data_IF_764952505976
#
_entry.id   IF_764952505976
#
_cell.length_a   1.000
_cell.length_b   1.000
_cell.length_c   1.000
_cell.angle_alpha   90.00
_cell.angle_beta   90.00
_cell.angle_gamma   90.00
#
_symmetry.space_group_name_H-M   'P 1'
#
loop_
_entity.id
_entity.type
_entity.pdbx_description
1 polymer ?
#
# COMPACT_ATOMS: atom_id res chain seq x y z
N UNK A 1 1.72 -8.95 13.43
CA UNK A 1 2.60 -8.10 12.67
C UNK A 1 3.72 -9.12 11.79
N UNK A 2 4.56 -9.94 12.53
CA UNK A 2 5.08 -10.59 11.74
C UNK A 2 4.41 -11.68 10.86
N UNK A 3 3.38 -12.47 10.90
CA UNK A 3 2.66 -12.96 9.79
C UNK A 3 2.21 -11.94 8.98
N UNK A 4 1.52 -10.72 9.41
CA UNK A 4 1.07 -9.85 8.05
C UNK A 4 2.12 -9.23 7.15
N UNK A 5 3.36 -9.37 7.55
CA UNK A 5 4.93 -9.30 6.66
C UNK A 5 4.76 -10.60 5.94
N UNK A 6 4.93 -11.38 6.59
CA UNK A 6 5.29 -12.52 5.80
C UNK A 6 4.53 -13.20 4.93
N UNK A 7 2.59 -13.24 5.32
CA UNK A 7 1.95 -13.14 4.58
C UNK A 7 2.04 -12.30 3.00
N UNK A 8 1.93 -10.96 3.06
CA UNK A 8 2.67 -9.69 1.75
C UNK A 8 3.72 -10.25 1.15
N UNK A 9 4.92 -10.71 1.99
CA UNK A 9 5.83 -11.17 0.74
C UNK A 9 5.75 -12.55 0.29
N UNK A 10 4.76 -13.31 0.72
CA UNK A 10 4.24 -14.74 0.11
C UNK A 10 3.01 -14.26 -0.89
N UNK A 11 2.17 -13.31 -0.65
CA UNK A 11 1.27 -12.67 -1.90
C UNK A 11 2.39 -12.08 -3.19
N UNK A 12 2.96 -11.32 -2.56
CA UNK A 12 4.46 -10.17 -3.86
C UNK A 12 4.79 -11.59 -4.74
N UNK A 13 5.55 -12.36 -3.79
CA UNK A 13 6.51 -13.74 -4.92
C UNK A 13 5.23 -14.50 -5.85
N UNK A 14 4.29 -14.33 -5.12
CA UNK A 14 3.02 -15.74 -5.52
C UNK A 14 1.46 -15.25 -6.00
N UNK A 15 1.50 -14.15 -6.69
CA UNK A 15 0.09 -13.55 -7.11
C UNK A 15 -0.95 -14.63 -7.74
N UNK A 16 -0.62 -15.55 -8.87
CA UNK A 16 -1.03 -16.35 -9.26
C UNK A 16 -1.86 -17.53 -7.91
N UNK A 17 -0.29 -17.91 -7.20
CA UNK A 17 -1.11 -18.66 -6.13
C UNK A 17 -2.20 -18.13 -4.85
N UNK A 18 -2.04 -16.69 -4.88
CA UNK A 18 -3.04 -15.98 -3.68
C UNK A 18 -4.32 -15.73 -4.90
N UNK A 19 -4.28 -15.67 -5.81
CA UNK A 19 -5.75 -15.46 -6.70
C UNK A 19 -6.40 -16.90 -6.48
N UNK A 20 -5.60 -18.20 -6.55
CA UNK A 20 -6.54 -19.36 -5.80
C UNK A 20 -6.88 -19.51 -4.49
N UNK A 21 -6.17 -19.34 -3.39
CA UNK A 21 -6.35 -19.01 -2.46
C UNK A 21 -7.46 -18.09 -2.14
N UNK A 22 -7.86 -17.05 -2.49
CA UNK A 22 -8.59 -16.06 -2.54
C UNK A 22 -9.87 -16.73 -2.79
N UNK A 23 -10.17 -17.08 -4.38
CA UNK A 23 -11.15 -17.67 -4.60
C UNK A 23 -11.59 -19.05 -3.58
N UNK A 24 -10.97 -19.96 -3.79
CA UNK A 24 -11.25 -21.46 -3.41
C UNK A 24 -11.34 -21.26 -1.51
N UNK A 25 -10.53 -19.94 -0.86
CA UNK A 25 -11.07 -19.50 0.45
C UNK A 25 -11.85 -19.19 0.57
N UNK A 26 -12.76 -18.70 -0.42
CA UNK A 26 -14.43 -17.80 -0.90
C UNK A 26 -14.20 -16.45 0.50
N UNK A 27 -12.64 -15.99 0.16
CA UNK A 27 -12.50 -14.49 1.17
C UNK A 27 -13.04 -13.31 -0.05
N UNK A 28 -12.83 -13.26 -1.50
CA UNK A 28 -13.61 -12.89 -2.87
C UNK A 28 -14.51 -13.79 -3.43
N UNK A 29 -15.93 -13.14 -3.61
CA UNK A 29 -16.89 -13.24 -4.28
C UNK A 29 -16.70 -14.06 -5.86
N UNK A 30 -15.84 -13.23 -6.20
CA UNK A 30 -15.02 -13.16 -8.02
C UNK A 30 -14.34 -14.39 -7.89
N UNK A 31 -14.41 -14.95 -9.17
CA UNK A 31 -14.00 -15.87 -9.85
C UNK A 31 -12.72 -16.18 -10.19
N UNK A 32 -11.72 -17.16 -9.97
CA UNK A 32 -10.12 -17.20 -10.17
C UNK A 32 -9.43 -16.46 -10.92
N UNK A 33 -10.35 -16.61 -12.34
CA UNK A 33 -9.67 -15.67 -13.33
C UNK A 33 -9.61 -14.08 -13.38
N UNK A 34 -10.61 -13.44 -12.78
CA UNK A 34 -10.75 -12.20 -12.62
C UNK A 34 -10.39 -12.14 -11.23
N UNK A 35 -9.81 -12.85 -10.24
CA UNK A 35 -8.76 -12.12 -9.04
C UNK A 35 -7.25 -12.53 -10.31
N UNK A 36 -7.17 -13.36 -10.64
CA UNK A 36 -5.84 -13.11 -11.10
C UNK A 36 -5.03 -12.17 -11.93
N UNK A 37 -6.39 -11.81 -12.66
CA UNK A 37 -6.35 -10.74 -13.77
C UNK A 37 -6.06 -9.18 -12.85
N UNK A 38 -6.92 -8.81 -11.85
CA UNK A 38 -6.37 -8.08 -10.89
C UNK A 38 -5.37 -7.93 -9.99
N UNK A 39 -4.66 -9.34 -9.86
CA UNK A 39 -3.60 -9.43 -9.05
C UNK A 39 -2.23 -9.12 -9.83
N UNK A 40 -2.20 -9.98 -11.17
CA UNK A 40 -1.07 -9.91 -11.70
C UNK A 40 -0.95 -8.58 -13.19
N UNK A 41 -2.19 -8.04 -13.59
CA UNK A 41 -1.91 -7.21 -14.17
C UNK A 41 -1.36 -7.13 -15.86
N UNK A 42 -1.94 -8.03 -16.39
CA UNK A 42 -0.96 -8.78 -17.64
C UNK A 42 -1.05 -7.04 -18.04
N UNK A 43 0.44 -7.31 -18.60
CA UNK A 43 0.88 -6.27 -19.58
C UNK A 43 0.08 -5.93 -20.84
N UNK A 44 -0.39 -4.45 -20.76
CA UNK A 44 -1.93 -4.44 -21.48
C UNK A 44 -1.06 -3.48 -22.73
N UNK A 45 -2.00 -3.87 -23.87
CA UNK A 45 -1.74 -2.97 -25.26
C UNK A 45 -1.83 -1.04 -24.92
N UNK A 46 -2.05 -0.83 -23.68
CA UNK A 46 -2.36 0.67 -23.74
C UNK A 46 -1.21 0.93 -23.25
N UNK A 47 -1.24 2.52 -23.83
CA UNK A 47 -0.22 3.73 -22.82
C UNK A 47 -0.26 4.04 -22.09
N UNK A 48 0.92 3.60 -21.13
CA UNK A 48 0.52 4.39 -19.69
C UNK A 48 1.91 5.37 -20.02
N UNK A 49 0.94 6.50 -18.81
CA UNK A 49 1.88 7.74 -19.01
C UNK A 49 2.96 7.52 -18.14
N UNK A 50 2.63 6.69 -17.24
CA UNK A 50 3.77 6.46 -15.66
C UNK A 50 4.25 5.14 -16.14
N UNK A 51 4.96 4.58 -17.11
CA UNK A 51 5.36 3.41 -16.67
C UNK A 51 6.10 2.52 -15.55
N UNK A 52 6.83 3.38 -14.97
CA UNK A 52 7.98 3.83 -13.96
C UNK A 52 7.17 3.21 -12.78
N UNK A 53 5.89 3.70 -12.63
CA UNK A 53 5.12 3.94 -11.65
C UNK A 53 4.71 2.26 -10.85
N UNK A 54 5.37 1.31 -11.97
CA UNK A 54 4.92 -0.14 -12.00
C UNK A 54 3.20 -0.21 -11.43
N UNK A 55 2.82 -0.11 -11.98
CA UNK A 55 1.01 -0.53 -11.43
C UNK A 55 0.86 -1.27 -10.78
N UNK A 56 1.60 -2.99 -10.69
CA UNK A 56 1.18 -3.73 -9.91
C UNK A 56 1.64 -3.35 -8.78
N UNK A 57 2.46 -2.73 -8.41
CA UNK A 57 2.78 -1.82 -6.95
C UNK A 57 1.79 -1.21 -6.54
N UNK A 58 0.95 -1.05 -6.76
CA UNK A 58 -0.21 -0.66 -5.80
C UNK A 58 -0.70 -2.18 -5.38
N UNK A 59 0.62 -2.74 -4.39
CA UNK A 59 0.48 -3.79 -3.93
C UNK A 59 0.48 -3.48 -2.32
N UNK A 60 0.73 -4.73 -1.39
CA UNK A 60 0.48 -4.85 -0.34
C UNK A 60 2.40 -4.35 0.58
N UNK A 61 2.48 -2.95 -0.02
CA UNK A 61 3.34 -2.40 0.97
C UNK A 61 3.40 -2.37 2.20
N UNK A 62 3.81 -2.98 3.33
CA UNK A 62 3.40 -3.11 4.87
C UNK A 62 4.01 -2.06 5.55
N UNK A 63 4.68 -1.23 4.71
CA UNK A 63 5.95 0.13 6.16
C UNK A 63 4.46 1.36 5.71
N UNK A 64 4.10 2.22 6.89
CA UNK A 64 3.04 3.15 6.73
C UNK A 64 4.36 4.36 6.41
N UNK A 65 4.44 5.04 5.39
CA UNK A 65 5.65 5.85 5.26
C UNK A 65 4.83 7.46 5.91
N UNK A 66 5.14 8.01 6.70
CA UNK A 66 4.75 9.22 7.20
C UNK A 66 4.41 10.07 5.83
N UNK A 67 5.07 10.16 5.35
CA UNK A 67 4.93 10.97 3.50
C UNK A 67 3.80 11.20 3.32
N UNK A 68 3.14 9.15 3.02
CA UNK A 68 1.90 9.24 2.75
C UNK A 68 0.61 9.65 3.59
N UNK A 69 0.64 9.84 4.73
CA UNK A 69 -0.12 10.23 5.92
C UNK A 69 -0.13 11.77 5.77
N UNK A 70 0.91 12.38 5.54
CA UNK A 70 0.94 14.22 5.21
C UNK A 70 0.21 14.22 4.10
N UNK A 71 0.58 13.63 2.99
CA UNK A 71 0.00 14.01 1.32
C UNK A 71 -1.70 13.50 1.49
N UNK A 72 -1.94 12.69 2.13
CA UNK A 72 -3.26 11.69 1.98
C UNK A 72 -3.97 13.38 2.81
N UNK A 73 -3.70 13.82 3.83
CA UNK A 73 -4.38 14.73 5.02
C UNK A 73 -4.20 16.27 3.99
N UNK A 74 -2.89 16.60 3.21
CA UNK A 74 -3.12 17.70 2.28
C UNK A 74 -4.36 17.46 1.03
N UNK A 75 -4.19 16.55 0.92
CA UNK A 75 -5.63 16.06 -0.30
C UNK A 75 -6.90 16.38 0.10
N UNK A 76 -7.12 16.09 1.69
CA UNK A 76 -7.98 15.35 1.85
C UNK A 76 -8.50 16.84 2.36
N UNK A 77 -8.11 18.03 2.85
CA UNK A 77 -8.14 19.31 2.63
C UNK A 77 -9.39 20.22 1.43
N UNK A 78 -8.71 19.25 -0.10
CA UNK A 78 -8.91 19.99 -1.00
C UNK A 78 -10.11 19.13 -1.86
N UNK A 79 -10.31 18.25 -1.63
CA UNK A 79 -11.55 16.96 -1.29
C UNK A 79 -12.98 17.35 -1.25
N UNK A 80 -13.68 17.75 -1.58
CA UNK A 80 -14.85 18.26 -1.91
C UNK A 80 -15.60 16.97 -1.10
N UNK A 81 -16.58 17.21 0.26
CA UNK A 81 -16.91 16.42 0.66
C UNK A 81 -18.30 16.99 1.58
N UNK A 82 -19.55 16.07 1.04
CA UNK A 82 -21.11 16.59 2.04
C UNK A 82 -21.16 16.37 3.42
N UNK A 83 -19.92 15.30 3.70
CA UNK A 83 -20.06 15.86 5.62
C UNK A 83 -19.03 16.73 6.30
N UNK A 84 -18.72 16.94 7.94
CA UNK A 84 -18.42 18.05 7.88
C UNK A 84 -16.83 17.24 8.16
N UNK A 85 -15.92 18.38 7.71
CA UNK A 85 -14.54 18.32 7.62
C UNK A 85 -13.66 19.37 8.43
N UNK A 86 -14.58 19.81 9.48
CA UNK A 86 -13.68 20.65 10.22
C UNK A 86 -13.07 20.34 11.49
N UNK A 87 -12.99 18.79 11.55
CA UNK A 87 -11.82 17.79 12.21
C UNK A 87 -10.60 18.40 11.45
N UNK A 88 -10.62 18.44 10.03
CA UNK A 88 -9.12 18.37 8.84
C UNK A 88 -8.55 19.96 9.08
N UNK A 89 -9.25 20.92 9.96
CA UNK A 89 -9.05 21.88 10.13
C UNK A 89 -7.92 21.80 11.68
N UNK A 90 -8.12 20.80 12.20
CA UNK A 90 -7.27 20.55 13.44
C UNK A 90 -5.80 19.79 13.01
N UNK A 91 -5.80 19.40 11.92
CA UNK A 91 -4.73 18.00 11.95
C UNK A 91 -3.68 18.97 11.23
N UNK A 92 -2.67 18.64 11.78
CA UNK A 92 -1.40 19.64 11.23
C UNK A 92 -0.63 18.13 10.42
N UNK A 93 -0.47 18.44 9.24
CA UNK A 93 -0.22 17.35 8.12
C UNK A 93 1.66 16.81 8.45
N UNK A 94 2.16 17.71 8.97
CA UNK A 94 3.53 17.17 9.51
C UNK A 94 3.52 16.63 10.72
N UNK A 95 2.41 16.56 11.58
CA UNK A 95 2.48 15.79 13.00
C UNK A 95 1.68 14.30 12.66
N UNK A 96 0.45 14.55 11.91
CA UNK A 96 -0.54 13.81 12.23
C UNK A 96 0.05 12.26 11.94
N UNK A 97 1.03 11.59 11.14
CA UNK A 97 1.58 10.29 11.24
C UNK A 97 1.78 10.12 12.62
N UNK A 98 2.49 10.60 13.16
CA UNK A 98 2.97 9.67 14.52
C UNK A 98 2.03 9.98 15.61
N UNK A 99 0.57 10.70 15.74
CA UNK A 99 -0.52 11.03 15.96
C UNK A 99 -1.62 9.42 15.63
N UNK A 100 -1.16 9.38 14.56
CA UNK A 100 -2.35 7.87 14.27
C UNK A 100 -1.46 6.35 14.22
N UNK A 101 0.15 6.67 13.84
CA UNK A 101 0.76 5.51 13.40
C UNK A 101 1.63 5.01 14.66
N UNK A 102 1.93 4.06 14.97
CA UNK A 102 2.71 3.83 16.00
C UNK A 102 3.74 2.58 15.24
N UNK A 103 4.49 2.70 14.28
CA UNK A 103 5.26 1.95 13.28
C UNK A 103 6.21 1.15 13.92
N UNK A 104 6.55 0.84 15.46
CA UNK A 104 7.55 0.70 15.84
C UNK A 104 7.47 -1.37 16.08
N UNK A 105 6.69 -1.72 15.80
CA UNK A 105 6.27 -2.96 15.97
C UNK A 105 6.53 -3.35 14.27
N UNK A 106 6.15 -2.48 13.37
CA UNK A 106 6.05 -2.81 11.89
C UNK A 106 7.86 -3.08 11.74
N UNK A 107 8.81 -1.87 12.12
CA UNK A 107 10.23 -2.02 11.77
C UNK A 107 10.34 -3.21 12.69
N UNK A 108 9.86 -3.59 13.89
CA UNK A 108 10.82 -4.31 14.62
C UNK A 108 10.17 -5.93 13.47
N UNK A 109 9.38 -5.88 12.51
CA UNK A 109 9.04 -6.85 11.87
C UNK A 109 9.70 -7.31 10.49
N UNK A 110 10.12 -5.89 10.09
CA UNK A 110 10.99 -5.76 8.91
C UNK A 110 12.18 -6.35 9.09
N UNK A 111 13.19 -5.67 10.17
CA UNK A 111 14.23 -6.19 10.76
C UNK A 111 14.51 -7.11 11.13
N UNK A 112 13.41 -8.43 12.08
CA UNK A 112 13.45 -9.76 12.13
C UNK A 112 13.24 -10.39 10.65
N UNK A 113 12.47 -9.95 9.71
CA UNK A 113 12.36 -10.22 8.13
C UNK A 113 13.43 -10.11 7.17
N UNK A 114 14.81 -9.66 7.94
CA UNK A 114 15.96 -9.64 7.40
C UNK A 114 15.82 -7.97 6.32
N UNK A 115 15.55 -7.36 7.18
CA UNK A 115 14.94 -5.45 6.96
C UNK A 115 14.90 -4.94 6.08
N UNK A 116 14.76 -3.75 5.56
CA UNK A 116 13.57 -3.11 4.23
C UNK A 116 13.68 -4.08 3.21
N UNK A 117 15.37 -3.82 2.16
CA UNK A 117 15.65 -4.84 1.18
C UNK A 117 15.24 -5.82 0.88
N UNK A 118 14.87 -6.49 1.82
CA UNK A 118 14.65 -8.14 1.89
C UNK A 118 13.36 -8.23 1.24
N UNK A 119 12.44 -6.99 1.90
CA UNK A 119 10.77 -6.68 1.48
C UNK A 119 10.62 -5.89 0.33
N UNK A 120 11.80 -5.58 -0.35
CA UNK A 120 11.76 -4.28 -1.72
C UNK A 120 11.74 -2.78 -1.02
N UNK A 121 11.55 -2.69 -0.18
CA UNK A 121 11.53 -1.54 0.61
C UNK A 121 12.69 -0.68 0.37
N UNK A 122 12.50 0.52 0.48
CA UNK A 122 13.84 1.58 0.46
C UNK A 122 14.46 1.62 2.24
N UNK A 123 15.68 1.63 2.57
CA UNK A 123 16.87 1.01 3.26
C UNK A 123 16.32 2.50 4.34
N UNK A 124 16.05 3.56 4.13
CA UNK A 124 15.64 4.72 4.65
C UNK A 124 14.48 4.37 5.39
N UNK A 125 13.53 3.82 4.45
CA UNK A 125 11.69 3.73 4.68
C UNK A 125 11.30 4.84 4.91
N UNK A 126 11.40 6.22 3.78
CA UNK A 126 11.27 7.16 3.31
C UNK A 126 10.70 7.38 2.17
N UNK A 127 9.94 7.89 1.91
CA UNK A 127 9.72 7.94 0.41
C UNK A 127 9.06 9.34 -0.10
N UNK A 128 9.39 10.20 -1.23
CA UNK A 128 8.21 11.26 -1.41
C UNK A 128 6.97 10.86 -2.85
N UNK A 129 6.31 11.23 -2.32
CA UNK A 129 4.67 10.92 -3.01
C UNK A 129 4.84 11.97 -4.25
N UNK A 130 4.32 11.53 -5.34
CA UNK A 130 4.26 11.60 -6.53
C UNK A 130 2.78 11.45 -6.61
N UNK A 131 2.38 12.74 -6.95
CA UNK A 131 0.87 12.96 -7.65
C UNK A 131 1.08 14.43 -8.45
N UNK A 132 0.07 13.71 -9.67
CA UNK A 132 -0.39 14.44 -10.66
C UNK A 132 -1.61 14.57 -11.02
N UNK A 133 -1.88 16.19 -11.25
CA UNK A 133 -3.17 16.17 -11.39
C UNK A 133 -4.12 15.87 -12.73
#
# INVERSE_FOLDING_TARGET
MNAVVDAQRLIGHGRARAAVDLSTGKYLPQAEPAIAKALTYRQSEYQVRHPDWQPQQLGFEAFPYAGFSERLVTEMQNTVVDGDRRFLDRLDAASVHADLVDDRFVRSAIDRSGGPVALGLPASLTRIEQVQP
#
